data_IF_491788169142
#
_entry.id   IF_491788169142
#
_cell.length_a   1.000
_cell.length_b   1.000
_cell.length_c   1.000
_cell.angle_alpha   90.00
_cell.angle_beta   90.00
_cell.angle_gamma   90.00
#
_symmetry.space_group_name_H-M   'P 1'
#
loop_
_entity.id
_entity.type
_entity.pdbx_description
1 polymer ?
#
# COMPACT_ATOMS: atom_id res chain seq x y z
N UNK A 1 -14.32 -9.66 16.13
CA UNK A 1 -13.50 -9.24 15.34
C UNK A 1 -11.98 -9.66 16.45
N UNK A 2 -11.48 -10.70 16.15
CA UNK A 2 -10.60 -11.28 16.95
C UNK A 2 -9.25 -11.77 15.77
N UNK A 3 -9.12 -11.19 15.19
CA UNK A 3 -7.52 -11.19 14.39
C UNK A 3 -6.71 -10.76 15.18
N UNK A 4 -5.44 -10.82 14.84
CA UNK A 4 -4.23 -10.31 15.52
C UNK A 4 -3.82 -8.77 15.95
N UNK A 5 -4.56 -8.65 17.34
CA UNK A 5 -3.75 -7.39 18.25
C UNK A 5 -2.26 -7.52 18.25
N UNK A 6 -2.19 -6.24 17.60
CA UNK A 6 -0.77 -5.92 17.62
C UNK A 6 0.57 -6.09 18.84
N UNK A 7 -0.02 -6.74 19.68
CA UNK A 7 1.01 -7.46 20.82
C UNK A 7 1.30 -8.75 20.12
N UNK A 8 0.39 -9.47 19.60
CA UNK A 8 0.72 -10.57 18.39
C UNK A 8 2.01 -10.73 17.62
N UNK A 9 1.50 -9.41 16.88
CA UNK A 9 2.97 -8.84 15.42
C UNK A 9 3.88 -8.77 16.18
N UNK A 10 3.64 -7.88 17.50
CA UNK A 10 4.90 -7.62 18.41
C UNK A 10 5.38 -9.23 18.95
N UNK A 11 4.94 -9.97 19.52
CA UNK A 11 5.35 -11.31 19.66
C UNK A 11 6.15 -11.94 18.91
N UNK A 12 5.42 -12.17 17.77
CA UNK A 12 5.94 -12.81 16.91
C UNK A 12 7.53 -12.32 16.11
N UNK A 13 7.46 -10.95 15.60
CA UNK A 13 8.94 -10.44 15.39
C UNK A 13 9.94 -10.46 16.33
N UNK A 14 9.23 -9.99 18.12
CA UNK A 14 10.48 -10.40 18.99
C UNK A 14 10.82 -11.73 19.09
N UNK A 15 10.11 -12.75 18.81
CA UNK A 15 10.56 -14.27 19.00
C UNK A 15 11.70 -14.79 17.73
N UNK A 16 11.12 -14.28 16.74
CA UNK A 16 11.83 -14.14 15.29
C UNK A 16 11.88 -13.41 14.47
N UNK A 17 12.58 -12.22 14.42
CA UNK A 17 12.33 -11.13 13.71
C UNK A 17 12.79 -11.19 12.31
N UNK A 18 13.83 -12.43 12.36
CA UNK A 18 13.92 -12.51 10.44
C UNK A 18 12.67 -13.49 9.72
N UNK A 19 11.90 -13.95 10.77
CA UNK A 19 11.34 -14.77 10.09
C UNK A 19 9.78 -14.21 10.14
N UNK A 20 9.21 -13.55 10.74
CA UNK A 20 8.12 -12.60 11.16
C UNK A 20 8.46 -11.00 11.15
N UNK A 21 8.72 -10.70 9.91
CA UNK A 21 9.16 -9.32 9.60
C UNK A 21 8.16 -8.58 8.50
N UNK A 22 6.97 -9.09 8.32
CA UNK A 22 6.00 -8.59 7.57
C UNK A 22 4.91 -9.49 7.88
N UNK A 23 3.81 -8.42 7.26
CA UNK A 23 2.28 -9.20 7.18
C UNK A 23 1.66 -9.16 5.70
N UNK A 24 0.91 -9.65 5.15
CA UNK A 24 -0.08 -9.87 3.85
C UNK A 24 -1.52 -8.91 4.41
N UNK A 25 -1.05 -7.47 3.83
CA UNK A 25 -1.79 -6.36 4.37
C UNK A 25 -2.83 -5.81 3.26
N UNK A 26 -2.20 -6.05 2.08
CA UNK A 26 -3.63 -6.69 0.85
C UNK A 26 -3.71 -7.62 0.41
N UNK A 27 -5.06 -8.42 0.59
CA UNK A 27 -5.00 -9.67 0.84
C UNK A 27 -5.53 -10.01 -0.34
N UNK A 28 -5.13 -10.91 -0.67
CA UNK A 28 -6.09 -12.13 -2.09
C UNK A 28 -7.27 -11.76 -2.20
N UNK A 29 -8.00 -12.43 -2.98
CA UNK A 29 -9.21 -12.68 -3.13
C UNK A 29 -10.16 -10.85 -3.85
N UNK A 30 -9.19 -10.76 -4.32
CA UNK A 30 -9.64 -9.05 -4.85
C UNK A 30 -11.03 -9.34 -5.72
N UNK A 31 -11.31 -9.95 -6.12
CA UNK A 31 -12.74 -9.82 -7.28
C UNK A 31 -13.79 -10.82 -6.09
N UNK A 32 -13.76 -11.53 -5.61
CA UNK A 32 -14.68 -12.04 -4.13
C UNK A 32 -15.72 -11.23 -3.87
N UNK A 33 -16.98 -11.45 -3.56
CA UNK A 33 -18.06 -10.98 -3.62
C UNK A 33 -18.09 -9.67 -2.33
N UNK A 34 -16.86 -10.42 -1.10
CA UNK A 34 -16.31 -9.20 -0.18
C UNK A 34 -15.21 -8.96 -0.25
N UNK A 35 -14.73 -7.84 -0.82
CA UNK A 35 -13.30 -8.25 -1.39
C UNK A 35 -12.32 -8.46 -0.42
N UNK A 36 -11.20 -9.24 -0.46
CA UNK A 36 -9.78 -9.69 0.33
C UNK A 36 -11.00 -10.78 1.23
N UNK A 37 -12.36 -11.31 1.36
CA UNK A 37 -12.92 -12.15 1.75
C UNK A 37 -13.57 -11.47 3.22
N UNK A 38 -13.27 -10.21 3.06
CA UNK A 38 -13.44 -9.51 4.74
C UNK A 38 -14.84 -9.20 4.54
N UNK A 39 -15.74 -10.08 5.96
CA UNK A 39 -16.79 -10.32 5.81
C UNK A 39 -17.71 -10.62 7.13
N UNK A 40 -18.37 -9.01 7.75
CA UNK A 40 -18.53 -9.27 8.83
C UNK A 40 -19.20 -10.20 9.43
N UNK A 41 -19.25 -10.64 10.51
CA UNK A 41 -19.51 -11.91 11.81
C UNK A 41 -19.84 -13.07 10.74
N UNK A 42 -18.79 -13.50 9.77
CA UNK A 42 -18.44 -14.15 8.98
C UNK A 42 -18.62 -15.50 9.68
N UNK A 43 -17.43 -15.58 10.33
CA UNK A 43 -17.55 -17.11 11.08
C UNK A 43 -18.26 -17.34 12.47
N UNK A 44 -18.51 -18.49 12.78
CA UNK A 44 -18.95 -18.66 14.44
C UNK A 44 -17.92 -19.29 15.20
N UNK A 45 -17.05 -19.68 16.33
CA UNK A 45 -16.36 -19.76 17.00
C UNK A 45 -16.40 -20.28 18.73
N UNK A 46 -17.27 -21.06 18.94
CA UNK A 46 -17.68 -20.94 20.26
C UNK A 46 -18.57 -20.16 20.71
N UNK A 47 -19.41 -19.69 19.37
CA UNK A 47 -20.51 -18.74 19.84
C UNK A 47 -20.24 -17.55 20.10
N UNK A 48 -19.19 -17.16 19.89
CA UNK A 48 -18.25 -15.78 19.48
C UNK A 48 -18.13 -15.34 17.74
N UNK A 49 -19.05 -14.84 17.50
CA UNK A 49 -18.72 -13.84 15.58
C UNK A 49 -17.25 -13.50 15.97
N UNK A 50 -17.02 -13.73 14.33
CA UNK A 50 -15.54 -13.34 14.44
C UNK A 50 -15.40 -13.45 12.93
N UNK A 51 -14.46 -12.09 12.78
CA UNK A 51 -13.94 -11.83 11.36
C UNK A 51 -12.61 -11.03 11.04
N UNK A 52 -12.52 -10.55 10.01
CA UNK A 52 -11.48 -9.80 9.69
C UNK A 52 -11.24 -8.82 10.07
N UNK A 53 -9.82 -7.91 10.37
CA UNK A 53 -10.10 -6.70 10.96
C UNK A 53 -10.38 -5.58 10.39
N UNK A 54 -11.30 -4.84 11.07
CA UNK A 54 -12.17 -3.38 10.48
C UNK A 54 -13.18 -4.10 9.50
N UNK A 55 -13.32 -5.17 8.93
CA UNK A 55 -14.54 -5.91 8.38
C UNK A 55 -15.06 -5.93 7.29
N UNK A 56 -13.65 -4.53 6.22
CA UNK A 56 -13.81 -4.84 4.68
C UNK A 56 -12.70 -4.71 4.35
N UNK A 57 -12.07 -4.68 3.18
CA UNK A 57 -11.07 -3.75 2.71
C UNK A 57 -10.66 -2.39 2.45
N UNK A 58 -10.12 -1.78 2.31
CA UNK A 58 -10.36 -0.08 2.13
C UNK A 58 -9.03 0.43 0.72
N UNK A 59 -9.47 0.38 -0.40
CA UNK A 59 -8.84 0.49 -1.32
C UNK A 59 -8.28 -0.75 -1.84
N UNK A 60 -8.65 -2.07 -1.53
CA UNK A 60 -8.33 -3.59 -1.14
C UNK A 60 -7.40 -3.78 -0.12
N UNK A 61 -7.28 -2.74 1.11
CA UNK A 61 -6.21 -2.67 2.13
C UNK A 61 -6.55 -3.34 2.74
N UNK A 62 -6.13 -4.16 3.69
CA UNK A 62 -6.82 -4.08 5.25
C UNK A 62 -6.89 -2.98 6.21
N UNK A 63 -7.33 -3.11 7.27
CA UNK A 63 -7.36 -1.51 7.97
C UNK A 63 -5.78 -1.29 8.44
N UNK A 64 -5.53 -2.29 8.96
CA UNK A 64 -3.81 -1.76 9.43
C UNK A 64 -2.63 -1.32 8.77
N UNK A 65 -3.05 -1.43 7.72
CA UNK A 65 -2.00 -0.88 6.34
C UNK A 65 -2.62 -0.20 5.72
N UNK A 66 -4.00 0.06 5.46
CA UNK A 66 -4.56 1.23 4.45
C UNK A 66 -4.91 2.80 5.76
N UNK A 67 -5.15 2.49 7.11
CA UNK A 67 -5.11 3.91 8.05
C UNK A 67 -4.25 4.23 8.40
N UNK A 68 -3.68 5.76 8.31
CA UNK A 68 -2.45 6.47 8.53
C UNK A 68 -2.44 6.33 9.71
N UNK A 69 -1.29 6.30 10.18
CA UNK A 69 -1.48 6.04 11.72
C UNK A 69 -2.04 4.80 12.83
N UNK A 70 -2.34 3.90 11.84
CA UNK A 70 -2.91 2.47 11.86
C UNK A 70 -1.52 1.57 12.59
N UNK A 71 -1.92 0.20 13.04
CA UNK A 71 -1.20 -0.73 13.66
C UNK A 71 0.18 -0.96 12.56
N UNK A 72 0.31 -0.92 11.23
CA UNK A 72 1.72 -0.96 10.78
C UNK A 72 2.10 0.59 11.02
N UNK A 73 1.76 1.45 10.94
CA UNK A 73 2.28 3.03 11.31
C UNK A 73 2.94 2.96 13.00
N UNK A 74 1.91 1.92 14.07
CA UNK A 74 2.44 1.64 15.58
C UNK A 74 3.84 0.83 15.56
N UNK A 75 3.57 -0.44 14.58
CA UNK A 75 4.66 -1.28 14.58
C UNK A 75 6.05 -0.40 13.82
N UNK A 76 6.04 0.07 12.93
CA UNK A 76 7.07 1.31 12.14
C UNK A 76 7.43 1.97 13.28
N UNK A 77 6.42 2.64 13.79
CA UNK A 77 6.65 3.80 14.81
C UNK A 77 7.52 3.41 16.54
N UNK A 78 8.17 1.87 16.28
CA UNK A 78 9.23 1.12 17.23
C UNK A 78 10.47 1.17 16.36
N UNK A 79 10.61 1.32 15.05
CA UNK A 79 11.47 1.15 14.31
C UNK A 79 11.59 -0.12 13.97
N UNK A 80 11.28 -0.91 13.93
CA UNK A 80 10.72 -2.66 13.91
C UNK A 80 10.68 -2.77 12.46
N UNK A 81 11.40 -4.07 11.94
CA UNK A 81 11.25 -4.21 10.46
C UNK A 81 9.86 -5.12 10.42
N UNK A 82 9.10 -4.43 10.16
CA UNK A 82 7.63 -5.41 9.55
C UNK A 82 6.93 -4.61 8.33
N UNK A 83 6.94 -5.14 7.07
CA UNK A 83 6.98 -4.75 6.08
C UNK A 83 5.78 -5.27 5.33
N UNK A 84 5.39 -4.44 4.52
CA UNK A 84 4.26 -4.77 4.05
C UNK A 84 3.97 -5.60 2.57
N UNK A 85 3.30 -6.71 2.45
CA UNK A 85 2.96 -7.54 1.48
C UNK A 85 1.42 -7.36 0.84
N UNK A 86 1.51 -7.75 -0.53
CA UNK A 86 0.33 -8.25 -0.64
C UNK A 86 0.38 -10.25 -1.25
N UNK A 87 -1.29 -10.28 -1.61
CA UNK A 87 -0.92 -11.85 -2.27
C UNK A 87 -2.17 -11.78 -2.94
N UNK A 88 -2.06 -13.22 -3.77
CA UNK A 88 -2.91 -13.98 -4.97
C UNK A 88 -4.44 -14.44 -3.77
N UNK A 89 -3.59 -15.03 -2.75
CA UNK A 89 -4.56 -16.12 -1.99
C UNK A 89 -5.20 -16.79 -3.21
N UNK A 90 -4.79 -17.30 -4.63
CA UNK A 90 -5.22 -17.89 -5.40
C UNK A 90 -6.07 -19.33 -5.15
N UNK A 91 -7.13 -19.40 -5.68
CA UNK A 91 -7.55 -20.51 -5.65
C UNK A 91 -8.67 -21.41 -6.75
N UNK A 92 -9.61 -20.08 -7.36
CA UNK A 92 -10.23 -20.59 -8.27
C UNK A 92 -10.36 -19.34 -8.35
N UNK A 93 -11.80 -19.14 -10.06
CA UNK A 93 -12.04 -17.40 -10.79
C UNK A 93 -13.53 -17.36 -10.15
N UNK A 94 -14.34 -18.69 -9.63
CA UNK A 94 -15.52 -17.90 -8.50
C UNK A 94 -16.50 -19.04 -9.70
N UNK A 95 -17.66 -18.08 -10.21
CA UNK A 95 -18.57 -18.37 -10.92
C UNK A 95 -17.74 -19.01 -12.56
N UNK A 96 -16.36 -18.73 -12.87
CA UNK A 96 -15.91 -18.88 -13.94
C UNK A 96 -14.59 -19.90 -13.99
N UNK A 97 -14.73 -20.55 -14.91
CA UNK A 97 -13.17 -21.78 -15.50
C UNK A 97 -12.10 -20.77 -15.46
N UNK A 98 -11.01 -21.47 -14.35
CA UNK A 98 -9.63 -21.17 -14.39
C UNK A 98 -9.30 -20.72 -16.05
N UNK A 99 -9.29 -20.56 -16.97
CA UNK A 99 -8.76 -20.05 -18.09
C UNK A 99 -9.87 -18.82 -18.77
N UNK A 100 -10.90 -18.25 -18.16
CA UNK A 100 -11.54 -16.88 -18.45
C UNK A 100 -11.05 -15.63 -17.66
N UNK A 101 -11.20 -14.80 -18.63
CA UNK A 101 -10.49 -13.18 -17.79
C UNK A 101 -11.30 -12.82 -17.26
N UNK A 102 -12.64 -12.66 -16.42
CA UNK A 102 -13.55 -12.79 -15.58
C UNK A 102 -13.54 -12.97 -14.28
N UNK A 103 -13.68 -12.54 -13.66
CA UNK A 103 -13.51 -13.41 -11.71
C UNK A 103 -14.80 -12.90 -10.87
N UNK A 104 -15.36 -14.06 -10.35
CA UNK A 104 -16.05 -13.39 -9.07
C UNK A 104 -15.45 -13.97 -7.55
N UNK A 105 -14.25 -13.77 -7.55
CA UNK A 105 -13.44 -14.18 -6.64
C UNK A 105 -12.16 -13.99 -6.63
N UNK A 106 -11.37 -15.03 -7.49
CA UNK A 106 -9.87 -14.80 -7.18
C UNK A 106 -9.01 -13.98 -8.53
N UNK A 107 -8.06 -13.68 -8.68
CA UNK A 107 -7.05 -13.43 -10.13
C UNK A 107 -5.77 -14.49 -9.82
N UNK A 108 -5.31 -14.58 -11.01
CA UNK A 108 -3.88 -15.53 -10.73
C UNK A 108 -3.01 -14.83 -10.59
N UNK A 109 -2.02 -15.46 -9.84
CA UNK A 109 -0.87 -14.84 -8.85
C UNK A 109 0.04 -14.10 -10.17
N UNK A 110 0.20 -12.56 -9.76
CA UNK A 110 0.71 -11.44 -10.64
C UNK A 110 -0.36 -10.70 -11.64
N UNK A 111 -1.65 -11.54 -11.59
CA UNK A 111 -2.36 -10.65 -12.44
C UNK A 111 -2.99 -9.63 -11.79
N UNK A 112 -3.35 -9.35 -10.75
CA UNK A 112 -3.84 -8.05 -10.30
C UNK A 112 -2.63 -7.48 -9.28
N UNK A 113 -2.82 -8.60 -7.77
CA UNK A 113 -1.35 -7.90 -7.18
C UNK A 113 -0.16 -8.50 -7.34
N UNK A 114 1.14 -7.39 -7.43
CA UNK A 114 2.64 -7.82 -7.47
C UNK A 114 3.30 -7.41 -6.31
N UNK A 115 4.04 -7.75 -5.98
CA UNK A 115 5.19 -7.64 -5.24
C UNK A 115 6.39 -7.40 -5.70
N UNK A 116 7.08 -6.44 -5.39
CA UNK A 116 8.23 -5.55 -6.28
C UNK A 116 9.56 -6.09 -5.54
N UNK A 117 10.05 -7.00 -5.20
CA UNK A 117 11.30 -7.12 -3.98
C UNK A 117 12.79 -7.10 -5.41
N UNK A 118 13.51 -5.61 -4.21
CA UNK A 118 15.18 -6.33 -5.10
C UNK A 118 15.60 -7.27 -4.05
N UNK A 119 16.24 -7.98 -5.19
CA UNK A 119 17.20 -9.34 -4.77
C UNK A 119 18.69 -9.15 -5.14
N UNK A 120 19.34 -8.56 -4.04
CA UNK A 120 20.78 -8.57 -4.15
C UNK A 120 21.43 -10.01 -4.40
N UNK A 121 21.96 -10.49 -5.70
CA UNK A 121 22.27 -11.50 -6.22
C UNK A 121 24.00 -11.66 -6.41
N UNK A 122 24.55 -10.50 -6.28
CA UNK A 122 26.25 -10.19 -6.03
C UNK A 122 26.80 -10.67 -6.91
N UNK A 123 25.78 -10.46 -8.42
CA UNK A 123 26.21 -10.83 -9.44
C UNK A 123 26.34 -12.36 -10.09
N UNK A 124 25.55 -13.15 -9.36
CA UNK A 124 25.24 -14.45 -9.55
C UNK A 124 23.86 -14.02 -10.59
N UNK A 125 24.01 -14.82 -12.25
CA UNK A 125 23.16 -15.23 -12.98
C UNK A 125 21.92 -15.54 -12.99
N UNK A 126 21.73 -16.37 -11.26
CA UNK A 126 20.52 -17.43 -11.51
C UNK A 126 20.17 -16.51 -9.63
N UNK A 127 19.04 -16.63 -9.57
CA UNK A 127 18.45 -16.15 -8.23
C UNK A 127 18.53 -17.48 -7.66
N UNK A 128 19.01 -17.21 -6.12
CA UNK A 128 19.06 -18.60 -5.27
C UNK A 128 17.60 -18.54 -4.53
N UNK A 129 17.13 -19.10 -3.34
CA UNK A 129 16.10 -18.67 -2.59
C UNK A 129 16.46 -18.09 -1.43
N UNK A 130 17.75 -18.58 -0.71
CA UNK A 130 18.12 -17.61 0.20
C UNK A 130 18.41 -16.12 -0.07
N UNK A 131 18.69 -15.84 -1.32
CA UNK A 131 18.76 -14.70 -2.00
C UNK A 131 17.46 -13.72 -2.11
N UNK A 132 16.45 -14.57 -2.35
CA UNK A 132 15.25 -14.51 -2.66
C UNK A 132 14.75 -13.82 -1.09
N UNK A 133 14.39 -14.96 -0.08
CA UNK A 133 13.66 -14.65 0.77
C UNK A 133 14.90 -13.53 2.05
N UNK A 134 16.03 -13.04 1.72
CA UNK A 134 16.90 -12.28 1.98
C UNK A 134 16.71 -10.68 1.60
N UNK A 135 16.04 -11.00 0.31
CA UNK A 135 15.34 -9.66 -0.33
C UNK A 135 13.68 -9.24 0.50
N UNK A 136 13.47 -10.42 0.69
CA UNK A 136 11.92 -9.97 1.67
C UNK A 136 12.55 -9.16 2.64
N UNK A 137 13.32 -9.63 3.61
CA UNK A 137 13.82 -9.70 4.87
C UNK A 137 14.30 -8.18 4.58
N UNK A 138 15.28 -7.82 3.96
CA UNK A 138 15.33 -6.55 3.23
C UNK A 138 14.28 -5.28 3.68
N UNK A 139 13.34 -5.43 3.09
CA UNK A 139 12.34 -4.46 3.27
C UNK A 139 12.30 -3.91 1.50
N UNK A 140 13.07 -3.60 1.22
CA UNK A 140 13.30 -3.02 -0.19
C UNK A 140 12.09 -3.84 -1.17
N UNK A 141 10.82 -3.34 -0.76
CA UNK A 141 10.07 -4.30 -1.68
C UNK A 141 9.05 -2.64 -1.72
N UNK A 142 7.92 -3.32 -2.70
CA UNK A 142 6.45 -2.22 -2.90
C UNK A 142 5.17 -3.34 -3.56
N UNK A 143 4.39 -3.26 -3.06
CA UNK A 143 3.45 -4.13 -3.77
C UNK A 143 2.66 -2.68 -4.60
N UNK A 144 2.18 -3.24 -5.61
CA UNK A 144 0.89 -2.89 -6.73
C UNK A 144 -0.13 -3.33 -6.88
N UNK A 145 -1.32 -3.02 -7.00
CA UNK A 145 -2.65 -3.65 -8.04
C UNK A 145 -2.68 -3.10 -9.27
N UNK A 146 -2.83 -4.06 -10.12
CA UNK A 146 -3.76 -4.01 -11.43
C UNK A 146 -2.36 -3.45 -12.49
N UNK A 147 -1.38 -3.16 -12.36
CA UNK A 147 0.14 -2.83 -12.86
C UNK A 147 -0.11 -1.10 -12.74
N UNK A 148 -1.04 -0.81 -12.11
CA UNK A 148 -0.60 0.73 -11.84
C UNK A 148 0.65 1.42 -11.76
N UNK A 149 1.96 1.03 -10.88
CA UNK A 149 3.61 0.94 -11.11
C UNK A 149 3.51 -0.08 -11.08
N UNK A 150 5.11 -0.46 -11.91
CA UNK A 150 5.67 -1.48 -11.89
C UNK A 150 7.66 -1.22 -12.17
N UNK A 151 7.56 0.26 -11.37
CA UNK A 151 8.76 0.66 -10.93
C UNK A 151 8.99 1.74 -9.80
N UNK A 152 9.99 1.77 -9.63
CA UNK A 152 9.58 2.63 -8.25
C UNK A 152 11.13 2.63 -7.30
N UNK A 153 11.90 3.81 -7.72
CA UNK A 153 13.19 3.87 -6.53
C UNK A 153 12.63 5.10 -5.68
N UNK A 154 13.03 5.01 -4.54
CA UNK A 154 13.00 5.56 -3.28
C UNK A 154 14.04 6.20 -2.44
N UNK A 155 14.11 6.91 -2.13
CA UNK A 155 15.61 7.15 -1.54
C UNK A 155 15.63 8.31 -0.62
N UNK A 156 16.88 8.39 0.51
CA UNK A 156 16.56 9.99 1.32
C UNK A 156 18.02 9.64 1.29
N UNK A 157 18.48 10.74 1.64
CA UNK A 157 20.13 11.17 1.32
C UNK A 157 20.05 12.88 2.32
N UNK A 158 21.06 11.99 3.30
CA UNK A 158 20.89 13.65 4.14
C UNK A 158 21.80 14.38 3.54
N UNK A 159 21.83 15.69 3.68
CA UNK A 159 22.21 16.99 3.79
C UNK A 159 22.73 17.58 4.75
N UNK A 160 23.80 18.42 4.47
CA UNK A 160 24.44 19.31 5.68
C UNK A 160 25.04 20.49 4.55
N UNK A 161 25.03 21.62 5.45
CA UNK A 161 24.84 22.74 4.59
C UNK A 161 26.59 23.22 4.92
N UNK A 162 27.10 23.64 3.22
CA UNK A 162 28.52 23.31 3.11
C UNK A 162 28.66 23.48 1.49
N UNK A 163 29.90 22.95 1.33
CA UNK A 163 30.25 22.69 -0.03
C UNK A 163 29.68 21.04 -0.67
N UNK A 164 29.56 20.06 0.28
CA UNK A 164 28.97 18.88 0.05
C UNK A 164 27.45 18.64 -0.13
N UNK A 165 26.74 19.91 0.22
CA UNK A 165 25.36 19.93 0.19
C UNK A 165 24.43 19.32 -0.86
N UNK A 166 24.03 18.43 -0.50
CA UNK A 166 22.88 17.82 -1.87
C UNK A 166 21.74 18.76 -2.25
N UNK A 167 21.64 18.62 -3.12
CA UNK A 167 20.58 19.41 -3.89
C UNK A 167 19.71 18.56 -4.12
N UNK A 168 17.94 19.05 -4.47
CA UNK A 168 16.89 18.10 -4.94
C UNK A 168 17.12 17.60 -6.19
N UNK A 169 18.33 18.18 -7.05
CA UNK A 169 18.43 17.68 -8.32
C UNK A 169 19.33 16.55 -8.32
N UNK A 170 20.15 16.45 -7.41
CA UNK A 170 21.52 15.10 -7.44
C UNK A 170 20.65 14.22 -6.68
N UNK A 171 19.97 14.07 -5.69
CA UNK A 171 19.10 12.82 -5.32
C UNK A 171 17.95 12.59 -6.23
N UNK A 172 17.25 13.43 -7.12
CA UNK A 172 16.78 12.96 -8.10
C UNK A 172 17.42 11.79 -8.98
N UNK A 173 18.55 12.63 -9.60
CA UNK A 173 19.45 11.60 -10.56
C UNK A 173 20.18 10.64 -10.19
N UNK A 174 20.45 10.22 -8.58
CA UNK A 174 20.71 8.53 -7.97
C UNK A 174 18.84 7.91 -8.24
N UNK A 175 18.04 8.23 -7.81
CA UNK A 175 16.62 7.84 -8.13
C UNK A 175 16.21 7.96 -9.25
N UNK A 176 16.60 8.49 -10.14
CA UNK A 176 15.94 8.19 -11.93
C UNK A 176 16.88 6.92 -12.21
N UNK A 177 18.32 6.97 -11.96
CA UNK A 177 19.39 6.07 -12.28
C UNK A 177 19.20 4.60 -11.61
N UNK A 178 18.61 4.78 -10.50
CA UNK A 178 17.94 3.76 -9.87
C UNK A 178 16.94 3.00 -10.35
N UNK A 179 15.80 3.61 -11.00
CA UNK A 179 14.79 3.10 -11.68
C UNK A 179 14.68 2.94 -13.33
N UNK A 180 16.04 3.53 -13.92
CA UNK A 180 16.36 3.26 -14.88
C UNK A 180 16.88 2.09 -15.35
N UNK A 181 18.22 1.70 -14.53
CA UNK A 181 18.49 0.32 -13.98
C UNK A 181 18.13 -1.26 -13.43
N UNK A 182 16.90 -0.48 -12.68
CA UNK A 182 16.78 -1.73 -11.90
C UNK A 182 17.58 -1.87 -10.83
N UNK A 183 17.75 -0.78 -10.50
CA UNK A 183 18.54 -1.04 -9.38
C UNK A 183 18.59 -0.54 -7.98
N UNK A 184 18.74 -0.60 -6.72
CA UNK A 184 19.22 0.13 -5.46
C UNK A 184 20.06 0.48 -5.83
N UNK A 185 20.23 1.93 -4.63
CA UNK A 185 21.21 2.81 -4.10
C UNK A 185 22.23 2.19 -3.81
N UNK A 186 23.47 2.35 -3.97
CA UNK A 186 24.31 2.09 -2.52
C UNK A 186 25.50 3.61 -2.91
N UNK A 187 25.23 4.35 -1.95
CA UNK A 187 25.49 6.03 -1.88
C UNK A 187 25.67 6.25 -0.81
N UNK A 188 27.32 6.83 -0.43
CA UNK A 188 27.09 7.02 1.05
C UNK A 188 26.57 8.27 1.80
N UNK A 189 25.79 8.05 2.84
CA UNK A 189 24.58 8.78 3.39
C UNK A 189 23.32 8.80 2.34
N UNK A 190 22.84 7.85 2.10
CA UNK A 190 21.66 7.36 1.24
C UNK A 190 21.12 6.29 1.52
N UNK A 191 19.95 6.25 1.74
CA UNK A 191 18.72 4.70 2.30
C UNK A 191 18.13 4.42 1.63
N UNK A 192 17.32 3.41 1.19
CA UNK A 192 16.53 3.30 0.40
C UNK A 192 15.45 2.16 0.93
N UNK A 193 14.02 1.62 0.92
CA UNK A 193 13.48 1.29 1.22
C UNK A 193 14.38 0.07 2.48
N UNK A 194 13.61 -0.05 3.61
CA UNK A 194 13.69 -1.25 4.33
C UNK A 194 15.10 -0.89 4.67
N UNK A 195 15.66 0.39 4.62
CA UNK A 195 16.97 0.45 5.16
C UNK A 195 16.94 1.92 6.24
N UNK A 196 18.13 1.87 7.15
CA UNK A 196 17.64 3.37 8.05
C UNK A 196 19.17 4.48 7.43
N UNK A 197 18.63 5.60 7.34
CA UNK A 197 20.04 6.70 7.62
C UNK A 197 19.67 7.53 8.75
N UNK A 198 21.42 7.00 8.99
CA UNK A 198 21.57 7.83 10.42
C UNK A 198 22.43 9.13 10.08
N UNK A 199 21.95 10.25 10.97
CA UNK A 199 22.15 11.15 10.56
C UNK A 199 22.13 12.14 11.99
N UNK A 200 23.08 13.47 11.98
CA UNK A 200 23.13 14.18 13.04
C UNK A 200 21.90 15.28 13.44
N UNK A 201 21.69 15.46 14.22
CA UNK A 201 20.26 16.26 14.93
C UNK A 201 20.49 18.24 14.06
N UNK A 202 19.27 17.93 13.23
CA UNK A 202 18.84 19.21 12.58
C UNK A 202 20.12 19.08 11.07
N UNK A 203 19.96 17.57 10.62
CA UNK A 203 19.99 17.53 9.24
C UNK A 203 19.11 17.89 8.11
N UNK A 204 19.08 18.03 6.64
CA UNK A 204 18.19 18.24 5.98
C UNK A 204 18.27 16.61 5.60
N UNK A 205 17.24 16.25 5.25
CA UNK A 205 16.83 15.17 4.05
C UNK A 205 16.43 15.38 3.17
N UNK A 206 16.96 15.10 2.05
CA UNK A 206 16.11 14.80 0.61
C UNK A 206 16.01 13.75 0.32
N UNK A 207 14.56 13.70 0.17
CA UNK A 207 13.67 12.37 -0.60
C UNK A 207 13.67 12.91 -1.95
N UNK A 208 14.00 11.62 -2.93
CA UNK A 208 13.62 11.89 -4.53
C UNK A 208 12.77 10.58 -4.34
N UNK A 209 11.38 10.16 -4.82
CA UNK A 209 10.98 9.27 -5.88
C UNK A 209 10.99 9.23 -7.31
N UNK A 210 11.03 7.88 -7.61
CA UNK A 210 11.03 7.74 -9.40
C UNK A 210 10.15 6.46 -9.29
N UNK A 211 9.09 6.90 -10.17
CA UNK A 211 7.66 5.72 -10.42
C UNK A 211 7.90 5.46 -11.94
N UNK A 212 7.26 4.29 -12.49
CA UNK A 212 6.99 4.24 -13.99
C UNK A 212 5.16 3.92 -13.84
N UNK A 213 4.82 4.90 -14.13
CA UNK A 213 3.25 4.66 -14.55
C UNK A 213 3.05 3.81 -15.71
N UNK A 214 3.17 2.39 -16.43
CA UNK A 214 3.58 1.89 -17.57
C UNK A 214 2.58 2.52 -18.56
N UNK A 215 2.77 2.95 -19.59
CA UNK A 215 1.86 3.40 -20.88
C UNK A 215 1.34 1.38 -21.33
N UNK A 216 0.00 1.77 -21.80
CA UNK A 216 -0.64 0.69 -22.48
C UNK A 216 -1.80 0.10 -21.49
N UNK A 217 -1.90 -1.24 -21.82
CA UNK A 217 -3.00 -1.73 -20.97
C UNK A 217 -2.47 -2.55 -19.95
N UNK A 218 -3.03 -2.51 -18.90
CA UNK A 218 -3.28 -3.55 -17.99
C UNK A 218 -3.58 -4.89 -18.19
N UNK A 219 -3.72 -6.05 -17.33
CA UNK A 219 -4.37 -7.19 -17.29
C UNK A 219 -5.89 -7.62 -17.43
N UNK A 220 -6.68 -6.24 -16.81
CA UNK A 220 -7.77 -6.07 -16.55
C UNK A 220 -8.79 -6.35 -18.32
N UNK A 221 -9.77 -7.28 -18.01
CA UNK A 221 -10.38 -7.26 -19.99
C UNK A 221 -10.84 -6.42 -19.90
N UNK A 222 -11.34 -5.24 -18.98
CA UNK A 222 -12.51 -4.28 -19.48
C UNK A 222 -12.14 -3.13 -20.32
N UNK A 223 -12.14 -2.72 -21.35
CA UNK A 223 -11.95 -1.49 -22.55
C UNK A 223 -12.76 -0.04 -21.73
N UNK A 224 -13.89 -0.71 -20.83
CA UNK A 224 -14.96 0.53 -21.13
C UNK A 224 -14.25 1.71 -19.81
N UNK A 225 -14.92 2.59 -19.42
CA UNK A 225 -14.37 3.54 -18.36
C UNK A 225 -14.50 3.24 -17.30
N UNK A 226 -13.64 3.45 -16.55
CA UNK A 226 -13.37 3.00 -14.91
C UNK A 226 -14.83 3.65 -14.44
N UNK A 227 -15.79 2.79 -13.95
CA UNK A 227 -16.93 3.69 -12.93
C UNK A 227 -16.71 4.28 -12.02
N UNK A 228 -15.75 4.25 -11.24
CA UNK A 228 -15.80 4.97 -9.78
C UNK A 228 -15.03 6.43 -10.46
N UNK A 229 -14.25 6.49 -11.43
CA UNK A 229 -13.62 7.65 -12.07
C UNK A 229 -14.90 8.36 -12.68
N UNK A 230 -15.88 7.85 -13.58
CA UNK A 230 -16.81 8.68 -13.89
C UNK A 230 -17.35 8.86 -13.26
N UNK A 231 -17.55 9.19 -11.75
CA UNK A 231 -18.44 10.14 -10.48
C UNK A 231 -18.03 11.22 -10.94
N UNK A 232 -16.86 11.44 -11.01
CA UNK A 232 -15.88 12.79 -10.95
C UNK A 232 -15.77 12.98 -12.39
N UNK A 233 -15.95 12.80 -13.54
CA UNK A 233 -16.29 13.05 -14.96
C UNK A 233 -14.59 13.17 -15.45
N UNK A 234 -14.02 11.66 -15.10
CA UNK A 234 -12.70 11.54 -15.54
C UNK A 234 -13.27 10.14 -16.89
N UNK A 235 -12.85 10.10 -17.69
CA UNK A 235 -12.62 9.16 -18.18
C UNK A 235 -11.52 8.27 -18.49
N UNK A 236 -11.51 7.43 -17.96
CA UNK A 236 -10.45 6.23 -18.08
C UNK A 236 -11.03 4.93 -18.35
N UNK A 237 -10.24 3.97 -19.39
CA UNK A 237 -10.55 2.41 -19.72
C UNK A 237 -10.17 1.75 -17.98
N UNK A 238 -10.50 0.88 -17.95
CA UNK A 238 -10.49 -0.42 -16.40
C UNK A 238 -9.31 -0.88 -16.67
N UNK A 239 -8.82 -1.00 -18.20
CA UNK A 239 -7.96 -1.27 -18.70
C UNK A 239 -6.32 -0.80 -19.02
N UNK A 240 -6.63 0.65 -18.48
CA UNK A 240 -5.15 1.67 -18.91
C UNK A 240 -5.17 2.54 -17.58
N UNK A 241 -5.61 2.17 -16.52
CA UNK A 241 -5.18 2.82 -15.32
C UNK A 241 -3.91 3.73 -15.69
N UNK A 242 -4.01 5.15 -14.91
CA UNK A 242 -3.61 5.51 -14.25
C UNK A 242 -2.97 6.68 -13.48
N UNK A 243 -1.38 6.63 -12.86
CA UNK A 243 -1.63 7.25 -11.63
C UNK A 243 -1.70 8.26 -11.32
N UNK A 244 -2.82 8.62 -10.27
CA UNK A 244 -3.26 10.23 -10.19
C UNK A 244 -2.30 10.74 -9.29
N UNK A 245 -2.14 10.03 -8.25
CA UNK A 245 -1.10 10.61 -6.77
C UNK A 245 0.03 9.32 -6.19
N UNK A 246 0.98 10.28 -5.70
CA UNK A 246 1.55 9.69 -4.95
C UNK A 246 1.74 10.23 -3.54
N UNK A 247 1.34 9.64 -2.58
CA UNK A 247 1.68 10.39 -1.17
C UNK A 247 2.86 10.23 -0.56
N UNK A 248 3.19 11.00 0.35
CA UNK A 248 4.57 10.80 0.85
C UNK A 248 3.90 10.33 2.59
N UNK A 249 3.83 9.57 3.54
CA UNK A 249 3.84 9.41 4.86
C UNK A 249 4.86 9.72 5.65
N UNK A 250 4.85 9.88 6.81
CA UNK A 250 6.02 10.71 7.92
C UNK A 250 5.53 9.92 9.49
N UNK A 251 5.97 9.43 9.67
CA UNK A 251 5.49 9.33 11.62
C UNK A 251 7.36 9.25 12.08
N UNK A 252 7.02 9.34 13.62
CA UNK A 252 8.19 9.58 14.49
C UNK A 252 8.17 8.03 14.82
N UNK A 253 9.83 7.37 15.27
CA UNK A 253 10.06 6.50 15.73
C UNK A 253 10.38 6.63 17.22
N UNK A 254 9.26 5.97 18.26
CA UNK A 254 9.06 6.07 19.82
C UNK A 254 9.96 4.85 20.10
N UNK A 255 10.35 4.04 19.88
CA UNK A 255 11.24 2.93 19.75
C UNK A 255 10.34 1.85 20.63
N UNK A 256 11.03 0.58 20.99
CA UNK A 256 10.49 -0.82 20.80
C UNK A 256 9.47 -0.62 22.32
N UNK A 257 8.18 -1.44 22.14
CA UNK A 257 7.16 -1.65 23.52
C UNK A 257 7.91 -2.33 24.19
N UNK A 258 7.80 -2.64 25.64
CA UNK A 258 8.28 -3.57 26.71
C UNK A 258 7.42 -4.67 26.42
N UNK A 259 7.36 -5.89 26.37
CA UNK A 259 6.42 -6.90 26.83
C UNK A 259 5.60 -6.71 27.93
N UNK A 260 4.76 -6.30 28.11
CA UNK A 260 3.68 -6.03 29.82
C UNK A 260 3.78 -4.76 30.12
N UNK A 261 4.20 -3.68 29.20
CA UNK A 261 4.20 -2.29 29.82
C UNK A 261 3.08 -1.96 29.17
N UNK A 262 2.11 -0.78 29.50
CA UNK A 262 0.40 -0.99 29.72
C UNK A 262 0.49 -0.15 28.16
N UNK A 263 1.46 0.45 27.08
CA UNK A 263 1.28 0.76 25.58
C UNK A 263 1.77 -1.01 24.51
N UNK A 264 2.13 -1.84 25.04
CA UNK A 264 2.57 -3.29 24.62
C UNK A 264 1.18 -3.69 24.24
N UNK A 265 0.08 -3.92 24.04
CA UNK A 265 -0.99 -4.61 23.68
C UNK A 265 -2.23 -3.51 23.55
N UNK A 266 -2.99 -4.16 22.66
CA UNK A 266 -4.33 -3.13 22.28
C UNK A 266 -4.65 -3.89 20.92
N UNK A 267 -6.29 -3.76 21.30
CA UNK A 267 -7.18 -4.75 20.05
C UNK A 267 -7.60 -2.81 19.42
N UNK A 268 -7.65 -3.87 18.10
CA UNK A 268 -8.22 -2.74 17.05
C UNK A 268 -9.87 -2.70 17.25
N UNK A 269 -10.09 -1.44 17.23
CA UNK A 269 -11.88 -1.53 17.30
C UNK A 269 -12.73 -2.32 16.36
N UNK A 270 -13.60 -2.46 17.65
CA UNK A 270 -14.14 -3.88 16.53
C UNK A 270 -15.59 -3.18 16.27
N UNK A 271 -16.13 -2.08 16.22
CA UNK A 271 -17.07 -0.58 15.66
C UNK A 271 -16.27 0.08 14.79
N UNK A 272 -14.92 -0.16 14.03
CA UNK A 272 -14.46 0.77 13.27
C UNK A 272 -15.01 1.12 12.16
N UNK A 273 -16.18 0.15 11.44
CA UNK A 273 -16.68 0.22 10.46
C UNK A 273 -18.15 0.94 10.54
N UNK A 274 -18.58 1.09 11.63
CA UNK A 274 -19.43 1.96 12.24
C UNK A 274 -18.86 3.66 12.22
N UNK A 275 -18.09 3.34 13.37
CA UNK A 275 -17.24 5.01 13.82
C UNK A 275 -15.71 4.15 13.85
N UNK A 276 -15.44 5.12 12.43
CA UNK A 276 -13.83 4.97 12.21
C UNK A 276 -12.90 6.04 12.38
N UNK A 277 -12.78 6.18 13.62
CA UNK A 277 -12.46 7.26 14.90
C UNK A 277 -10.93 6.52 15.44
N UNK A 278 -9.77 7.23 14.85
CA UNK A 278 -8.91 6.57 15.44
C UNK A 278 -8.28 7.11 17.04
N UNK A 279 -9.32 8.11 17.19
CA UNK A 279 -9.07 8.67 19.12
C UNK A 279 -9.70 7.50 19.85
N UNK A 280 -10.41 6.07 19.32
CA UNK A 280 -10.90 4.75 19.44
C UNK A 280 -9.85 4.04 19.67
N UNK A 281 -8.94 4.04 18.94
CA UNK A 281 -8.14 3.28 18.71
C UNK A 281 -6.80 3.01 20.17
N UNK A 282 -6.61 2.28 20.67
CA UNK A 282 -5.66 2.18 22.16
C UNK A 282 -4.41 2.74 21.51
N UNK A 283 -3.69 3.48 22.76
CA UNK A 283 -2.22 3.91 22.57
C UNK A 283 -1.62 2.88 21.84
N UNK A 284 -1.36 1.82 22.10
CA UNK A 284 -0.17 0.77 21.86
C UNK A 284 -0.33 0.42 19.91
N UNK A 285 -1.78 0.49 19.74
CA UNK A 285 -2.05 0.14 18.56
C UNK A 285 -2.24 1.39 17.24
N UNK A 286 -1.80 2.58 17.46
CA UNK A 286 -1.36 4.14 17.03
C UNK A 286 -0.01 4.33 16.44
N UNK A 287 0.15 5.29 15.73
CA UNK A 287 1.20 6.40 15.76
C UNK A 287 0.69 7.43 15.36
N UNK A 288 0.12 8.64 16.31
CA UNK A 288 -0.73 9.41 15.89
C UNK A 288 0.08 10.57 15.15
N UNK A 289 1.43 10.49 15.32
CA UNK A 289 2.72 11.40 14.58
C UNK A 289 2.86 11.18 13.25
N UNK A 290 2.15 9.61 12.59
CA UNK A 290 2.34 9.46 11.38
C UNK A 290 1.09 10.03 10.51
N UNK A 291 1.40 11.53 9.75
CA UNK A 291 0.78 11.92 8.43
C UNK A 291 1.36 11.75 7.38
N UNK A 292 0.42 12.29 6.00
CA UNK A 292 0.80 12.53 4.59
C UNK A 292 1.35 14.08 5.11
N UNK A 293 2.62 14.44 4.50
CA UNK A 293 3.56 15.54 4.73
C UNK A 293 3.45 16.19 3.47
N UNK A 294 3.24 15.21 2.08
CA UNK A 294 3.11 15.66 0.92
C UNK A 294 2.56 14.86 -0.48
N UNK A 295 2.14 15.50 -0.85
CA UNK A 295 1.31 14.38 -1.92
C UNK A 295 1.93 14.96 -3.61
N UNK A 296 2.42 14.20 -4.22
CA UNK A 296 2.69 14.37 -5.50
C UNK A 296 1.68 14.21 -6.70
N UNK A 297 1.62 15.01 -7.86
CA UNK A 297 0.37 14.55 -8.94
C UNK A 297 1.06 15.49 -9.95
N UNK A 298 -0.33 15.47 -11.16
CA UNK A 298 -0.09 15.33 -12.23
C UNK A 298 0.74 17.32 -12.55
N UNK A 299 0.54 18.06 -11.08
CA UNK A 299 1.25 19.30 -11.24
C UNK A 299 2.73 19.42 -10.31
N UNK A 300 2.71 18.55 -10.08
CA UNK A 300 4.00 18.29 -8.92
C UNK A 300 5.05 17.73 -9.46
N UNK A 301 5.28 16.62 -10.02
CA UNK A 301 6.13 15.61 -10.57
C UNK A 301 6.53 16.17 -11.85
N UNK A 302 7.73 15.52 -12.47
CA UNK A 302 7.82 15.85 -13.25
C UNK A 302 8.21 14.54 -14.60
N UNK A 303 8.26 14.38 -15.73
CA UNK A 303 8.57 13.06 -16.74
C UNK A 303 9.75 12.91 -16.74
N UNK A 304 10.48 12.18 -16.59
CA UNK A 304 11.52 11.41 -17.15
C UNK A 304 12.13 10.92 -18.43
N UNK A 305 11.54 10.49 -19.21
CA UNK A 305 10.78 10.00 -20.62
C UNK A 305 10.68 8.55 -20.06
N UNK A 306 10.49 7.67 -20.92
CA UNK A 306 9.83 6.20 -20.99
C UNK A 306 9.29 6.21 -19.75
N UNK A 307 8.04 6.65 -19.61
CA UNK A 307 6.55 6.46 -18.85
C UNK A 307 6.99 6.70 -17.05
N UNK A 308 8.13 7.27 -16.63
CA UNK A 308 8.96 7.33 -15.37
C UNK A 308 8.40 8.87 -15.52
N UNK A 309 7.88 9.21 -14.07
CA UNK A 309 7.74 10.50 -12.99
C UNK A 309 8.77 10.50 -12.37
N UNK A 310 9.47 11.22 -12.19
CA UNK A 310 10.17 12.17 -10.62
C UNK A 310 9.69 13.04 -9.81
N UNK A 311 10.44 12.78 -8.45
CA UNK A 311 9.62 14.17 -7.95
C UNK A 311 10.93 14.28 -6.72
N UNK A 312 10.88 15.48 -6.24
CA UNK A 312 11.72 15.36 -4.79
C UNK A 312 11.00 16.28 -4.06
N UNK A 313 11.20 16.15 -2.57
CA UNK A 313 11.23 17.25 -1.52
C UNK A 313 12.54 17.33 -0.29
N UNK A 314 11.90 18.19 0.89
CA UNK A 314 13.19 18.16 1.58
C UNK A 314 11.95 18.18 3.06
N UNK A 315 12.88 17.02 3.55
CA UNK A 315 12.81 17.19 5.35
C UNK A 315 13.49 18.39 6.10
N UNK A 316 13.58 19.48 6.36
CA UNK A 316 14.21 20.04 7.08
C UNK A 316 14.50 20.03 8.65
N UNK A 317 15.97 20.01 8.77
CA UNK A 317 16.63 20.44 10.24
C UNK A 317 15.66 18.99 11.05
N UNK A 318 15.78 17.92 10.77
CA UNK A 318 15.54 16.98 11.94
C UNK A 318 16.08 16.65 13.12
N UNK A 319 15.13 16.35 13.78
CA UNK A 319 15.55 16.48 15.46
C UNK A 319 15.16 15.12 15.98
N UNK A 320 14.04 14.35 15.29
CA UNK A 320 13.98 13.11 15.88
C UNK A 320 13.80 11.94 14.85
N UNK A 321 14.29 10.54 15.29
CA UNK A 321 14.36 9.68 14.50
C UNK A 321 12.66 9.33 13.66
N UNK A 322 12.61 9.17 12.53
CA UNK A 322 10.97 8.78 12.45
C UNK A 322 11.75 8.07 11.23
N UNK A 323 10.80 8.15 10.10
CA UNK A 323 10.18 7.14 8.92
C UNK A 323 9.32 7.57 7.93
N UNK A 324 9.58 7.32 6.77
CA UNK A 324 8.73 7.68 5.29
C UNK A 324 8.47 6.79 4.57
N UNK A 325 7.43 6.76 4.22
CA UNK A 325 6.51 5.70 3.59
C UNK A 325 5.88 6.26 2.13
N UNK A 326 5.64 4.96 1.01
CA UNK A 326 4.54 5.86 0.01
C UNK A 326 3.88 5.40 0.18
N UNK A 327 2.54 5.62 -0.39
CA UNK A 327 0.92 4.99 -1.19
C UNK A 327 1.00 5.94 -2.12
N UNK A 328 0.09 5.67 -3.15
CA UNK A 328 -0.83 5.96 -4.48
C UNK A 328 -1.47 5.34 -4.76
N UNK A 329 -2.44 6.10 -5.66
CA UNK A 329 -3.86 5.47 -6.06
C UNK A 329 -3.72 5.90 -8.08
N UNK A 330 -4.72 5.18 -8.67
CA UNK A 330 -5.35 5.53 -9.90
C UNK A 330 -6.35 6.85 -9.55
N UNK A 331 -7.42 7.08 -8.19
CA UNK A 331 -8.07 7.22 -8.24
C UNK A 331 -7.71 8.86 -7.28
N UNK A 332 -8.34 10.18 -7.68
CA UNK A 332 -8.47 11.48 -6.80
C UNK A 332 -9.04 11.22 -5.66
N UNK A 333 -8.32 12.36 -4.73
CA UNK A 333 -8.88 12.73 -3.41
C UNK A 333 -10.54 12.93 -4.02
N UNK A 334 -11.26 12.53 -3.07
CA UNK A 334 -12.80 12.79 -3.12
C UNK A 334 -13.55 11.96 -4.31
N UNK A 335 -13.16 11.43 -4.57
CA UNK A 335 -14.16 10.25 -5.54
C UNK A 335 -15.18 9.56 -4.80
N UNK A 336 -16.59 9.75 -4.75
CA UNK A 336 -17.18 9.57 -4.09
C UNK A 336 -17.70 8.15 -3.95
N UNK A 337 -17.68 7.43 -2.57
CA UNK A 337 -17.42 5.97 -1.85
C UNK A 337 -16.04 5.25 -1.91
N UNK A 338 -14.66 5.96 -2.47
CA UNK A 338 -13.57 5.50 -2.93
C UNK A 338 -12.82 6.10 -2.02
N UNK A 339 -12.60 7.40 -2.07
CA UNK A 339 -11.52 7.82 -1.71
C UNK A 339 -12.67 9.05 -0.72
N UNK A 340 -11.82 9.71 0.71
CA UNK A 340 -12.00 10.60 1.38
C UNK A 340 -11.52 12.09 0.87
N UNK A 341 -12.12 13.36 1.80
CA UNK A 341 -11.07 14.08 0.98
C UNK A 341 -9.83 14.35 1.10
N UNK A 342 -9.19 13.66 1.80
CA UNK A 342 -7.78 13.92 1.96
C UNK A 342 -7.35 12.81 1.34
N UNK A 343 -8.37 12.06 0.59
CA UNK A 343 -7.61 10.99 -0.52
C UNK A 343 -7.22 10.07 0.12
N UNK A 344 -7.66 9.49 1.40
CA UNK A 344 -7.74 8.20 2.01
C UNK A 344 -8.54 7.10 1.58
N UNK A 345 -8.07 5.87 1.37
CA UNK A 345 -9.18 5.07 0.87
C UNK A 345 -10.48 4.70 2.20
N UNK A 346 -11.98 4.96 1.07
CA UNK A 346 -12.78 4.42 2.10
C UNK A 346 -13.11 2.95 2.38
N UNK A 347 -14.33 2.65 3.03
CA UNK A 347 -14.03 1.10 3.27
C UNK A 347 -15.19 0.92 1.58
N UNK A 348 -14.78 -0.67 1.39
CA UNK A 348 -14.74 -1.17 0.27
C UNK A 348 -16.28 -1.92 0.47
N UNK A 349 -17.24 -1.60 1.75
CA UNK A 349 -18.46 -2.25 1.60
C UNK A 349 -19.38 -1.74 0.79
N UNK A 350 -19.21 -1.01 0.15
CA UNK A 350 -20.50 -0.18 -0.92
C UNK A 350 -20.23 -1.10 -2.07
N UNK A 351 -18.88 -1.33 -3.01
CA UNK A 351 -18.55 -2.68 -3.83
C UNK A 351 -18.36 -3.98 -3.32
N UNK A 352 -18.80 -4.31 -2.73
CA UNK A 352 -18.93 -6.03 -1.77
C UNK A 352 -20.18 -6.36 -2.25
N UNK A 353 -20.54 -6.88 -3.48
CA UNK A 353 -21.58 -7.87 -3.84
C UNK A 353 -21.76 -8.98 -2.62
N UNK A 354 -21.53 -9.19 -1.53
CA UNK A 354 -22.31 -9.97 -0.50
C UNK A 354 -23.56 -9.34 0.01
N UNK A 355 -23.33 -7.85 0.15
CA UNK A 355 -24.05 -7.42 0.74
C UNK A 355 -25.13 -6.62 -0.31
N UNK A 356 -25.68 -6.63 -1.42
CA UNK A 356 -26.41 -5.97 -2.37
C UNK A 356 -27.08 -4.97 -1.86
N UNK A 357 -27.39 -4.53 -0.85
CA UNK A 357 -28.26 -3.05 -0.11
C UNK A 357 -27.58 -1.90 0.15
N UNK A 358 -26.13 -2.49 0.22
CA UNK A 358 -25.05 -1.32 0.28
C UNK A 358 -24.06 -0.54 -0.39
N UNK A 359 -24.71 -1.36 -2.22
CA UNK A 359 -23.95 -1.08 -3.20
C UNK A 359 -24.62 0.10 -3.29
N UNK A 360 -23.23 1.21 -3.60
CA UNK A 360 -23.60 2.86 -4.15
C UNK A 360 -23.27 3.29 -5.84
N UNK A 361 -21.84 2.56 -6.39
CA UNK A 361 -21.23 2.79 -7.62
C UNK A 361 -21.95 1.79 -8.73
N UNK A 362 -23.03 2.39 -9.63
CA UNK A 362 -23.87 2.06 -10.89
C UNK A 362 -22.60 1.51 -11.86
N UNK A 363 -22.59 0.68 -12.40
CA UNK A 363 -21.97 0.43 -14.13
C UNK A 363 -23.25 0.78 -15.12
N UNK A 364 -23.23 2.01 -15.51
CA UNK A 364 -24.19 2.14 -16.37
C UNK A 364 -23.86 2.09 -17.95
N UNK A 365 -22.41 1.89 -18.21
CA UNK A 365 -21.48 1.93 -19.33
C UNK A 365 -22.50 0.84 -20.16
N UNK A 366 -23.07 0.57 -21.40
CA UNK A 366 -23.91 0.32 -22.96
C UNK A 366 -22.59 -0.75 -23.55
N UNK A 367 -22.59 -2.13 -23.55
CA UNK A 367 -21.60 -2.45 -24.68
C UNK A 367 -22.16 -3.68 -25.46
N UNK A 368 -21.39 -4.03 -26.33
CA UNK A 368 -21.91 -5.60 -27.04
C UNK A 368 -21.07 -6.85 -26.78
N UNK A 369 -20.14 -7.10 -25.51
CA UNK A 369 -19.77 -7.81 -25.05
C UNK A 369 -19.90 -7.51 -23.74
N UNK A 370 -18.85 -8.92 -23.28
CA UNK A 370 -18.97 -8.62 -21.48
C UNK A 370 -17.55 -7.79 -21.14
N UNK A 371 -17.12 -7.26 -22.48
CA UNK A 371 -15.52 -6.78 -22.23
C UNK A 371 -15.36 -5.17 -22.40
N UNK A 372 -16.38 -4.67 -23.29
CA UNK A 372 -16.93 -3.26 -23.78
C UNK A 372 -17.73 -2.66 -22.98
N UNK A 373 -18.61 -3.30 -22.07
CA UNK A 373 -19.73 -2.56 -21.34
C UNK A 373 -19.87 -3.10 -19.81
N UNK A 374 -20.37 -3.02 -18.69
CA UNK A 374 -20.59 -3.55 -17.48
C UNK A 374 -21.23 -5.12 -17.53
N UNK A 375 -20.66 -5.82 -16.97
CA UNK A 375 -20.08 -7.42 -17.42
C UNK A 375 -21.57 -7.90 -16.87
N UNK A 376 -22.24 -9.39 -17.17
CA UNK A 376 -23.50 -10.09 -17.26
C UNK A 376 -23.03 -10.58 -15.45
N UNK A 377 -21.98 -10.50 -14.59
CA UNK A 377 -22.32 -10.87 -13.35
C UNK A 377 -21.53 -10.47 -12.72
N UNK A 378 -21.47 -8.85 -12.67
CA UNK A 378 -21.86 -7.73 -12.07
C UNK A 378 -23.42 -7.94 -11.02
N UNK A 379 -22.89 -7.84 -9.82
CA UNK A 379 -24.27 -7.27 -9.20
C UNK A 379 -25.24 -6.73 -9.12
N UNK A 380 -26.82 -6.97 -9.44
CA UNK A 380 -27.99 -6.20 -9.92
C UNK A 380 -28.65 -5.72 -9.07
N UNK A 381 -28.99 -4.59 -8.46
CA UNK A 381 -29.98 -3.62 -7.53
C UNK A 381 -31.13 -3.14 -8.10
N UNK A 382 -32.16 -3.35 -7.79
CA UNK A 382 -33.68 -2.93 -9.11
C UNK A 382 -33.60 -3.30 -10.37
N UNK A 383 -32.66 -4.04 -11.44
CA UNK A 383 -32.12 -3.65 -12.47
C UNK A 383 -31.24 -3.52 -12.91
N UNK A 384 -30.77 -2.43 -12.39
CA UNK A 384 -29.37 -1.55 -12.32
C UNK A 384 -27.71 -2.76 -12.00
N UNK A 385 -27.09 -2.73 -13.02
CA UNK A 385 -25.61 -3.26 -12.29
C UNK A 385 -24.81 -2.70 -11.43
N UNK A 386 -24.03 -2.58 -10.72
CA UNK A 386 -23.45 -2.28 -9.52
C UNK A 386 -22.38 -2.71 -9.60
N UNK A 387 -21.38 -1.52 -9.55
CA UNK A 387 -19.65 -2.14 -9.89
C UNK A 387 -19.64 -3.20 -8.17
N UNK A 388 -18.52 -4.27 -8.30
CA UNK A 388 -18.66 -5.36 -7.36
C UNK A 388 -17.68 -6.39 -8.66
N UNK A 389 -17.29 -7.44 -7.33
CA UNK A 389 -16.48 -8.61 -7.71
C UNK A 389 -14.92 -7.86 -8.80
N UNK A 390 -14.73 -8.26 -9.92
CA UNK A 390 -13.61 -7.87 -10.04
C UNK A 390 -13.33 -6.49 -10.74
N UNK A 391 -14.65 -5.94 -11.05
CA UNK A 391 -14.67 -4.83 -11.25
C UNK A 391 -14.50 -3.47 -10.37
N UNK A 392 -14.94 -4.07 -9.69
CA UNK A 392 -14.64 -2.88 -8.56
C UNK A 392 -12.98 -3.47 -8.02
N UNK A 393 -12.45 -3.95 -7.91
CA UNK A 393 -11.10 -4.48 -7.87
C UNK A 393 -10.25 -3.70 -9.26
N UNK A 394 -10.64 -4.09 -10.22
CA UNK A 394 -9.63 -3.04 -11.36
C UNK A 394 -10.46 -1.82 -11.44
N UNK A 395 -11.24 -0.80 -10.37
CA UNK A 395 -11.72 0.45 -10.67
C UNK A 395 -10.50 0.97 -9.67
N UNK A 396 -10.24 0.50 -8.60
CA UNK A 396 -9.56 0.79 -7.05
C UNK A 396 -8.80 0.17 -7.01
N UNK A 397 -7.12 0.69 -7.54
CA UNK A 397 -5.98 0.57 -7.90
C UNK A 397 -4.89 1.29 -6.41
N UNK A 398 -4.06 0.48 -5.79
CA UNK A 398 -3.18 1.31 -5.32
C UNK A 398 -1.99 0.24 -5.00
N UNK A 399 -0.76 1.66 -4.59
CA UNK A 399 0.73 0.90 -4.41
C UNK A 399 0.88 1.40 -2.69
N UNK A 400 1.78 0.51 -2.30
CA UNK A 400 2.01 0.48 -1.40
C UNK A 400 3.13 0.44 -1.25
N UNK A 401 4.69 1.66 -0.81
CA UNK A 401 6.46 1.18 -0.41
C UNK A 401 6.25 0.97 1.48
N UNK A 402 7.49 0.03 1.12
CA UNK A 402 7.99 -0.36 2.26
C UNK A 402 8.64 0.91 2.94
N UNK A 403 8.88 1.51 3.95
CA UNK A 403 9.50 3.07 4.58
C UNK A 403 11.16 2.80 4.67
N UNK A 404 11.34 4.03 4.66
CA UNK A 404 12.61 4.43 4.90
C UNK A 404 12.71 4.76 5.95
N UNK A 405 13.77 4.75 6.83
CA UNK A 405 14.20 5.44 8.33
C UNK A 405 14.97 6.23 8.50
N UNK A 406 14.86 7.18 9.23
CA UNK A 406 16.15 8.46 9.47
C UNK A 406 16.39 8.18 10.98
N UNK A 407 17.64 7.68 11.28
CA UNK A 407 17.60 7.78 12.69
C UNK A 407 18.32 8.70 13.14
N UNK A 408 18.22 9.57 14.24
CA UNK A 408 18.94 10.92 14.62
C UNK A 408 20.27 10.41 15.60
N UNK A 409 21.26 10.91 15.45
CA UNK A 409 22.08 10.27 16.39
C UNK A 409 21.72 11.10 17.95
N UNK A 410 21.84 10.36 18.66
CA UNK A 410 21.79 10.45 19.98
C UNK A 410 19.91 10.62 20.24
N UNK A 411 19.39 10.16 19.45
CA UNK A 411 17.68 10.00 19.65
C UNK A 411 17.31 8.68 19.78
N UNK A 412 16.21 8.48 19.71
CA UNK A 412 15.62 7.08 19.49
C UNK A 412 16.40 6.35 18.48
N UNK A 413 16.59 5.01 18.72
CA UNK A 413 17.28 3.92 17.83
C UNK A 413 16.21 3.35 17.10
N UNK A 414 16.40 3.48 15.75
CA UNK A 414 15.99 2.64 15.14
C UNK A 414 16.27 1.12 14.98
N UNK A 415 15.71 0.04 15.56
CA UNK A 415 16.24 -1.17 15.85
C UNK A 415 15.44 -1.96 15.01
N UNK A 416 16.98 -2.97 14.34
CA UNK A 416 16.44 -4.05 12.98
C UNK A 416 16.84 -3.92 11.57
N UNK A 417 17.05 -3.12 11.22
CA UNK A 417 17.07 -1.91 9.72
C UNK A 417 18.87 -1.72 9.77
N UNK A 418 18.98 -2.44 8.14
CA UNK A 418 20.54 -1.87 7.85
C UNK A 418 20.79 -0.36 7.57
#
# INVERSE_FOLDING_TARGET
NNGFNIEHLRNFNNAAPRSAFGFETQPGHGASANRGEYSPNRNNIGGVLVDSVGGTTYGGTGVYGAQVGGVWDALLGEGRNFWFFASSDWHNRGSFGPDDRRSTQDFYPGEYQRNYTMVRHGGDTKLRPQTIVDGLRSGNSFASSGQLIDRLAFIACASYTGLAARTNASVEALALAAAQANKDVDVAGCATMGEKLVVRPGADIVVAVVVRDPSGTNYSPYTFNNPSLAQVGIAQPLNMPVLDHVDVIRGLVTGYKTPGATDYAGEWPRTWLANPDMATVPAAAKNTSAAVIKTFNGTSWTSAGGDLLKMSFRIPAVQASQYVRLRGSNLPAAVPYETDAAGNPLADVVTNGGDKTKLKIPCTVVGTTEFNGCPSHLAVVAGQKMVSYDVAAWSDLWFYSNPIYVEVAGKTVVAGVK
#
